data_IF_522638399288
#
_entry.id   IF_522638399288
#
_cell.length_a   1.000
_cell.length_b   1.000
_cell.length_c   1.000
_cell.angle_alpha   90.00
_cell.angle_beta   90.00
_cell.angle_gamma   90.00
#
_symmetry.space_group_name_H-M   'P 1'
#
loop_
_entity.id
_entity.type
_entity.pdbx_description
1 polymer ?
#
# COMPACT_ATOMS: atom_id res chain seq x y z
N UNK A 1 16.39 -13.95 -4.29
CA UNK A 1 14.68 -13.17 -3.69
C UNK A 1 15.30 -13.32 -2.27
N UNK A 2 15.66 -14.14 -1.08
CA UNK A 2 16.30 -14.06 0.69
C UNK A 2 16.84 -12.27 0.68
N UNK A 3 17.50 -11.73 -0.16
CA UNK A 3 18.65 -10.74 -0.24
C UNK A 3 17.57 -9.21 -0.47
N UNK A 4 16.82 -9.78 -1.46
CA UNK A 4 15.53 -8.47 -1.49
C UNK A 4 14.74 -8.41 -0.55
N UNK A 5 14.48 -9.69 0.40
CA UNK A 5 13.08 -9.48 1.65
C UNK A 5 14.47 -9.06 2.47
N UNK A 6 15.52 -9.50 2.67
CA UNK A 6 16.23 -8.57 3.57
C UNK A 6 16.58 -6.90 3.53
N UNK A 7 16.38 -6.48 2.39
CA UNK A 7 16.37 -5.19 1.92
C UNK A 7 15.23 -4.15 2.05
N UNK A 8 14.36 -4.93 1.63
CA UNK A 8 12.58 -4.79 2.05
C UNK A 8 12.51 -4.68 3.30
N UNK A 9 12.90 -5.46 4.31
CA UNK A 9 12.78 -5.56 6.01
C UNK A 9 13.77 -4.24 6.09
N UNK A 10 15.27 -4.00 5.74
CA UNK A 10 15.74 -2.78 6.30
C UNK A 10 15.03 -1.37 5.80
N UNK A 11 14.68 -1.33 4.60
CA UNK A 11 13.85 -0.14 4.26
C UNK A 11 12.55 -0.08 5.10
N UNK A 12 12.16 -1.30 5.68
CA UNK A 12 10.83 -0.75 6.41
C UNK A 12 11.29 -0.71 8.00
N UNK A 13 12.47 -1.29 8.55
CA UNK A 13 12.81 -1.06 9.71
C UNK A 13 13.12 0.72 9.79
N UNK A 14 14.01 0.85 8.50
CA UNK A 14 14.82 2.32 8.69
C UNK A 14 13.58 3.81 8.34
N UNK A 15 12.25 3.33 7.82
CA UNK A 15 10.98 4.00 7.63
C UNK A 15 9.66 3.51 8.81
N UNK A 16 10.48 2.93 9.76
CA UNK A 16 9.69 2.61 11.06
C UNK A 16 8.28 2.20 10.30
N UNK A 17 8.19 1.28 9.99
CA UNK A 17 7.30 0.35 9.50
C UNK A 17 5.90 1.42 8.30
N UNK A 18 6.30 2.49 8.08
CA UNK A 18 5.18 3.69 7.21
C UNK A 18 4.62 4.09 8.70
N UNK A 19 5.10 4.57 9.92
CA UNK A 19 3.84 4.32 11.55
C UNK A 19 3.30 5.45 10.97
N UNK A 20 4.16 6.98 10.37
CA UNK A 20 3.40 8.14 10.06
C UNK A 20 2.47 8.58 9.45
N UNK A 21 2.33 7.34 8.85
CA UNK A 21 0.69 7.36 8.32
C UNK A 21 -0.33 7.56 8.92
N UNK A 22 -0.16 7.44 10.12
CA UNK A 22 -1.07 7.30 11.35
C UNK A 22 -0.81 8.24 12.32
N UNK A 23 0.33 8.65 12.43
CA UNK A 23 0.62 9.96 13.53
C UNK A 23 0.05 10.88 12.67
N UNK A 24 -0.73 11.57 13.39
CA UNK A 24 -1.19 12.87 13.07
C UNK A 24 -0.27 14.19 13.41
N UNK A 25 0.94 14.12 13.82
CA UNK A 25 2.25 14.87 14.50
C UNK A 25 2.61 14.84 13.60
N UNK A 26 3.04 13.52 12.14
CA UNK A 26 4.45 13.54 11.92
C UNK A 26 3.95 14.09 10.36
N UNK A 27 5.52 14.08 9.33
CA UNK A 27 5.05 14.41 7.73
C UNK A 27 4.88 13.40 7.46
N UNK A 28 3.76 13.40 6.46
CA UNK A 28 2.95 12.45 5.40
C UNK A 28 2.09 11.80 5.98
N UNK A 29 1.73 12.16 7.12
CA UNK A 29 0.36 11.47 7.94
C UNK A 29 -0.56 11.42 7.05
N UNK A 30 -1.47 10.61 7.04
CA UNK A 30 -2.94 10.35 5.89
C UNK A 30 -3.77 11.10 6.48
N UNK A 31 -3.85 11.75 7.62
CA UNK A 31 -5.00 12.63 8.30
C UNK A 31 -5.19 14.02 7.82
N UNK A 32 -5.98 15.09 8.10
CA UNK A 32 -5.80 16.14 8.14
C UNK A 32 -5.28 16.52 9.64
N UNK A 33 -4.37 18.05 9.57
CA UNK A 33 -4.03 18.40 11.09
C UNK A 33 -4.98 17.78 12.49
N UNK A 34 -6.01 17.79 12.27
CA UNK A 34 -6.79 17.88 13.47
C UNK A 34 -7.25 15.86 13.73
N UNK A 35 -6.45 14.89 12.86
CA UNK A 35 -6.40 13.64 12.97
C UNK A 35 -7.80 12.98 12.27
N UNK A 36 -8.22 13.94 11.28
CA UNK A 36 -9.23 13.44 10.54
C UNK A 36 -8.98 12.58 9.06
N UNK A 37 -9.31 11.28 9.03
CA UNK A 37 -8.99 10.55 7.79
C UNK A 37 -10.39 10.67 7.03
N UNK A 38 -9.88 10.47 5.61
CA UNK A 38 -10.50 10.29 4.30
C UNK A 38 -10.74 9.51 3.88
N UNK A 39 -11.72 8.61 3.16
CA UNK A 39 -12.00 7.21 2.35
C UNK A 39 -11.17 7.69 1.16
N UNK A 40 -10.52 6.76 0.36
CA UNK A 40 -9.90 7.35 -1.00
C UNK A 40 -10.71 6.89 -2.24
N UNK A 41 -11.73 5.99 -1.59
CA UNK A 41 -12.84 5.10 -2.55
C UNK A 41 -12.37 3.85 -2.90
N UNK A 42 -13.20 3.23 -3.44
CA UNK A 42 -12.51 1.82 -4.23
C UNK A 42 -11.63 1.92 -5.10
N UNK A 43 -10.66 0.82 -5.22
CA UNK A 43 -9.42 0.78 -6.19
C UNK A 43 -9.62 1.57 -7.86
N UNK A 44 -10.50 1.20 -8.21
CA UNK A 44 -11.24 1.81 -9.59
C UNK A 44 -11.90 2.89 -9.68
N UNK A 45 -12.25 3.88 -8.79
CA UNK A 45 -12.46 5.35 -8.78
C UNK A 45 -11.77 5.79 -8.05
N UNK A 46 -11.58 7.34 -8.30
CA UNK A 46 -10.57 8.15 -7.43
C UNK A 46 -10.84 8.72 -6.54
N UNK A 47 -12.33 9.01 -6.22
CA UNK A 47 -13.13 9.16 -5.11
C UNK A 47 -13.80 8.45 -3.97
N UNK A 48 -13.78 8.43 -3.01
CA UNK A 48 -15.00 8.10 -2.54
C UNK A 48 -16.81 8.74 -2.55
N UNK A 49 -17.55 8.16 -2.94
CA UNK A 49 -18.76 8.39 -3.31
C UNK A 49 -19.69 8.89 -1.97
N UNK A 50 -19.18 8.25 -1.17
CA UNK A 50 -20.11 8.45 0.27
C UNK A 50 -19.58 8.99 1.02
N UNK A 51 -18.52 9.43 1.03
CA UNK A 51 -17.62 10.86 1.36
C UNK A 51 -17.31 10.43 3.22
N UNK A 52 -16.69 8.90 3.44
CA UNK A 52 -16.73 7.85 4.62
C UNK A 52 -15.70 9.02 5.07
N UNK A 53 -15.34 9.73 6.62
CA UNK A 53 -14.36 10.11 7.29
C UNK A 53 -14.17 9.27 8.55
N UNK A 54 -13.85 9.92 9.31
CA UNK A 54 -13.12 9.00 10.52
C UNK A 54 -12.48 9.64 11.57
N UNK A 55 -12.39 9.91 12.38
CA UNK A 55 -10.85 10.38 13.20
C UNK A 55 -10.80 9.09 15.03
N UNK A 56 -9.93 8.56 14.56
CA UNK A 56 -9.54 7.33 15.84
C UNK A 56 -8.63 8.18 16.88
N UNK A 57 -8.36 9.37 16.78
CA UNK A 57 -7.91 10.00 17.84
C UNK A 57 -8.99 10.78 19.01
N UNK A 58 -10.33 10.87 18.70
CA UNK A 58 -11.48 11.28 18.98
C UNK A 58 -11.91 10.74 20.38
N UNK A 59 -12.19 9.11 19.83
CA UNK A 59 -11.65 8.24 20.97
C UNK A 59 -11.84 6.65 21.23
N UNK A 60 -11.59 6.27 22.00
CA UNK A 60 -11.51 4.61 22.34
C UNK A 60 -12.29 3.82 21.34
N UNK A 61 -13.57 4.72 21.28
CA UNK A 61 -13.89 3.57 20.19
C UNK A 61 -14.25 3.86 18.84
N UNK A 62 -14.03 4.81 18.16
CA UNK A 62 -13.68 5.77 17.30
C UNK A 62 -12.04 5.20 16.65
N UNK A 63 -11.30 4.44 17.67
CA UNK A 63 -10.31 4.17 17.48
C UNK A 63 -10.33 2.04 17.11
N UNK A 64 -11.08 1.76 17.70
CA UNK A 64 -12.13 0.52 17.30
C UNK A 64 -12.74 0.42 15.93
N UNK A 65 -13.62 1.60 15.65
CA UNK A 65 -14.06 1.57 13.99
C UNK A 65 -13.03 1.99 13.02
N UNK A 66 -11.98 2.25 13.16
CA UNK A 66 -10.62 2.57 12.57
C UNK A 66 -10.26 0.94 12.02
N UNK A 67 -10.17 -0.27 12.83
CA UNK A 67 -9.58 -1.40 12.75
C UNK A 67 -10.66 -2.15 11.46
N UNK A 68 -11.82 -1.36 11.09
CA UNK A 68 -12.64 -1.52 9.99
C UNK A 68 -11.96 -0.97 8.63
N UNK A 69 -11.01 -0.14 8.66
CA UNK A 69 -10.67 0.84 7.58
C UNK A 69 -9.22 -0.17 7.14
N UNK A 70 -9.17 -0.10 6.12
CA UNK A 70 -8.08 -1.23 4.91
C UNK A 70 -7.30 -0.13 4.31
N UNK A 71 -5.83 -0.34 4.39
CA UNK A 71 -4.75 0.11 3.13
C UNK A 71 -5.22 -1.00 1.96
N UNK A 72 -5.60 -0.69 0.95
CA UNK A 72 -6.13 -1.59 -0.27
C UNK A 72 -5.47 -1.27 -1.38
N UNK A 73 -4.59 -2.62 -1.79
CA UNK A 73 -3.23 -2.56 -2.76
C UNK A 73 -4.63 -1.99 -4.18
N UNK A 74 -3.99 -1.16 -4.80
CA UNK A 74 -4.53 -0.64 -6.38
C UNK A 74 -4.25 -1.78 -7.27
N UNK A 75 -2.99 -2.31 -7.24
CA UNK A 75 -2.20 -3.66 -7.78
C UNK A 75 -1.81 -4.84 -6.87
N UNK A 76 -2.97 -5.60 -7.00
CA UNK A 76 -3.31 -6.55 -5.89
C UNK A 76 -1.67 -7.26 -5.62
N UNK A 77 -1.52 -7.37 -4.46
CA UNK A 77 0.02 -8.14 -3.84
C UNK A 77 -0.02 -9.40 -4.24
N UNK A 78 -0.77 -10.22 -3.99
CA UNK A 78 -0.62 -11.84 -4.25
C UNK A 78 -0.95 -12.05 -5.71
N UNK A 79 -2.32 -11.25 -6.42
CA UNK A 79 -2.49 -11.77 -7.84
C UNK A 79 -1.52 -11.34 -8.71
N UNK A 80 -0.40 -10.29 -8.47
CA UNK A 80 -0.12 -9.48 -9.56
C UNK A 80 1.53 -9.01 -9.01
N UNK A 81 1.26 -8.08 -7.77
CA UNK A 81 3.12 -7.44 -7.49
C UNK A 81 3.60 -8.61 -7.43
N UNK A 82 3.70 -9.94 -6.62
CA UNK A 82 4.74 -10.65 -5.65
C UNK A 82 4.90 -12.29 -7.14
N UNK A 83 3.61 -12.48 -7.79
CA UNK A 83 4.08 -13.04 -9.07
C UNK A 83 4.82 -12.27 -9.91
N UNK A 84 4.62 -11.40 -10.65
CA UNK A 84 5.56 -10.20 -11.77
C UNK A 84 7.09 -10.76 -10.99
N UNK A 85 7.04 -10.33 -9.78
CA UNK A 85 8.50 -10.31 -8.85
C UNK A 85 9.14 -11.92 -9.04
N UNK A 86 8.46 -12.75 -8.55
CA UNK A 86 8.64 -14.31 -8.62
C UNK A 86 9.04 -14.74 -10.31
N UNK A 87 8.44 -14.47 -11.30
CA UNK A 87 8.82 -14.05 -12.56
C UNK A 87 10.17 -13.32 -12.60
N UNK A 88 10.07 -12.23 -12.45
CA UNK A 88 11.42 -11.16 -12.48
C UNK A 88 12.87 -12.18 -11.86
N UNK A 89 12.58 -12.76 -11.26
CA UNK A 89 13.57 -13.37 -10.45
C UNK A 89 14.00 -14.83 -10.96
N UNK A 90 13.03 -15.34 -11.85
CA UNK A 90 13.39 -16.40 -13.29
C UNK A 90 13.98 -15.75 -14.20
N UNK A 91 13.74 -14.89 -14.88
CA UNK A 91 14.13 -14.13 -15.95
C UNK A 91 15.41 -13.16 -16.26
N UNK A 92 15.47 -12.75 -15.10
CA UNK A 92 17.04 -11.90 -14.63
C UNK A 92 17.94 -11.96 -15.27
N UNK A 93 18.05 -10.75 -16.42
CA UNK A 93 19.51 -10.58 -17.25
C UNK A 93 20.42 -10.85 -16.31
N UNK A 94 21.67 -10.75 -17.36
CA UNK A 94 22.91 -10.95 -16.92
C UNK A 94 23.05 -9.72 -16.38
N UNK A 95 23.68 -9.40 -15.65
CA UNK A 95 24.03 -7.77 -14.69
C UNK A 95 23.23 -6.92 -15.07
N UNK A 96 21.79 -7.37 -14.50
CA UNK A 96 20.43 -6.58 -13.88
C UNK A 96 20.41 -6.86 -12.42
N UNK A 97 19.75 -6.55 -11.85
CA UNK A 97 19.34 -6.38 -10.13
C UNK A 97 17.64 -6.64 -10.36
N UNK A 98 17.09 -6.95 -9.39
CA UNK A 98 15.73 -6.82 -9.00
C UNK A 98 15.50 -5.49 -8.27
N UNK A 99 14.33 -4.99 -8.85
CA UNK A 99 13.76 -2.88 -8.39
C UNK A 99 12.90 -3.38 -6.98
N UNK A 100 14.07 -3.53 -6.07
CA UNK A 100 13.47 -3.53 -4.70
C UNK A 100 13.04 -2.06 -4.64
N UNK A 101 13.36 -1.37 -4.43
CA UNK A 101 12.73 0.08 -4.58
C UNK A 101 10.78 0.36 -5.24
N UNK A 102 10.63 -0.55 -6.51
CA UNK A 102 9.49 -0.56 -6.96
C UNK A 102 8.49 -1.19 -5.87
N UNK A 103 9.36 -3.06 -5.57
CA UNK A 103 8.89 -3.46 -4.41
C UNK A 103 8.33 -2.98 -3.42
N UNK A 104 8.90 -2.22 -2.65
CA UNK A 104 8.82 -1.39 -1.62
C UNK A 104 7.37 -0.38 -1.68
N UNK A 105 7.86 0.31 -2.96
CA UNK A 105 6.27 1.17 -3.30
C UNK A 105 4.89 0.61 -3.29
N UNK A 106 5.38 -0.30 -4.43
CA UNK A 106 4.18 -1.18 -4.49
C UNK A 106 3.30 -1.44 -3.24
N UNK A 107 3.91 -2.29 -2.40
CA UNK A 107 3.60 -3.17 -1.05
C UNK A 107 3.14 -2.53 -0.05
N UNK A 108 3.88 -1.16 0.21
CA UNK A 108 4.17 -0.39 1.98
C UNK A 108 4.02 0.91 1.39
N UNK A 109 3.43 1.78 0.55
CA UNK A 109 3.49 3.34 0.51
C UNK A 109 2.13 3.19 -0.14
N UNK A 110 1.45 4.35 0.00
CA UNK A 110 0.47 5.25 -0.58
C UNK A 110 0.74 5.54 -2.17
N UNK A 111 1.75 4.79 -3.01
CA UNK A 111 1.62 5.11 -4.42
C UNK A 111 0.54 3.63 -4.84
N UNK A 112 0.61 2.60 -4.54
CA UNK A 112 -0.23 1.69 -4.63
C UNK A 112 -1.18 1.16 -2.89
N UNK A 113 -1.35 1.86 -2.09
CA UNK A 113 -2.50 2.18 -1.19
C UNK A 113 -3.16 2.95 -1.20
N UNK A 114 -4.74 2.57 -1.05
CA UNK A 114 -5.79 3.04 -1.00
C UNK A 114 -6.21 3.13 0.43
N UNK A 115 -6.69 3.97 1.73
CA UNK A 115 -6.86 4.00 2.73
C UNK A 115 -8.55 4.13 2.50
N UNK A 116 -9.12 2.72 2.86
CA UNK A 116 -10.90 2.56 2.37
C UNK A 116 -11.12 2.47 3.75
N UNK A 117 -12.73 2.50 3.81
CA UNK A 117 -13.67 2.41 4.44
C UNK A 117 -14.29 0.58 4.04
N UNK A 118 -14.17 -0.41 5.09
CA UNK A 118 -14.70 -1.15 4.78
C UNK A 118 -16.25 -1.76 3.60
N UNK A 119 -16.84 -0.78 3.46
CA UNK A 119 -18.07 -0.39 2.15
C UNK A 119 -17.60 0.15 1.41
N UNK A 120 -16.67 0.44 0.85
CA UNK A 120 -15.35 1.26 -0.10
C UNK A 120 -14.57 -0.14 -0.41
N UNK A 121 -14.14 -1.37 0.25
CA UNK A 121 -13.46 -1.85 -0.13
C UNK A 121 -13.98 -2.97 -0.39
N UNK A 122 -13.50 -3.08 -2.40
CA UNK A 122 -14.43 -3.76 -3.39
C UNK A 122 -13.30 -5.17 -3.37
N UNK A 123 -14.26 -6.40 -2.95
CA UNK A 123 -13.09 -7.97 -2.67
C UNK A 123 -13.41 -8.61 -3.84
N UNK A 124 -13.92 -8.14 -5.25
CA UNK A 124 -13.75 -7.90 -6.61
C UNK A 124 -12.25 -8.25 -7.00
N UNK A 125 -12.09 -9.37 -8.08
CA UNK A 125 -10.52 -9.18 -9.10
C UNK A 125 -10.46 -7.86 -9.53
N UNK A 126 -9.11 -7.12 -9.47
CA UNK A 126 -8.30 -5.90 -10.27
C UNK A 126 -8.51 -6.34 -11.69
N UNK A 127 -8.35 -5.41 -12.79
CA UNK A 127 -7.80 -5.70 -13.86
C UNK A 127 -6.39 -5.89 -13.58
N UNK A 128 -5.84 -7.09 -14.04
CA UNK A 128 -4.40 -7.65 -14.53
C UNK A 128 -3.80 -6.91 -15.30
N UNK A 129 -2.40 -6.93 -15.42
CA UNK A 129 -1.63 -6.52 -16.31
C UNK A 129 -1.13 -4.75 -16.04
N UNK A 130 -1.29 -4.18 -15.27
CA UNK A 130 -0.91 -2.90 -14.76
C UNK A 130 0.68 -3.00 -14.77
N UNK A 131 1.58 -4.13 -14.18
CA UNK A 131 2.85 -4.51 -14.30
C UNK A 131 3.11 -5.28 -15.08
N UNK A 132 4.34 -5.89 -15.31
CA UNK A 132 4.61 -7.01 -15.65
C UNK A 132 6.07 -7.31 -15.02
N UNK A 133 6.81 -8.47 -15.12
CA UNK A 133 8.44 -9.06 -14.47
C UNK A 133 9.17 -8.10 -15.14
N UNK A 134 9.12 -7.27 -15.92
CA UNK A 134 9.91 -6.59 -16.50
C UNK A 134 10.60 -5.78 -16.30
N UNK A 135 9.31 -4.52 -15.36
CA UNK A 135 9.70 -3.36 -14.05
C UNK A 135 10.58 -4.06 -13.00
N UNK A 136 10.51 -4.98 -12.95
CA UNK A 136 11.34 -5.47 -11.59
C UNK A 136 12.85 -5.86 -11.96
N UNK A 137 13.35 -5.84 -13.47
CA UNK A 137 14.42 -5.52 -14.13
C UNK A 137 15.61 -4.39 -14.11
N UNK A 138 16.16 -3.90 -12.82
CA UNK A 138 16.80 -2.64 -13.09
C UNK A 138 18.09 -3.11 -13.38
#
# INVERSE_FOLDING_TARGET
LISVMDDINNLLKKNDFNSFFFDRTSRGMMCDKKGWFTCEGPFDSKNCDKFHTINPYASRGYRQLFGLWNLDHIIEKSREVIPCLIEASKNLPKGKELNTDLLYKLLFTTDNLKLVQIGCHKKAARPSGNITWKDFCV
#
